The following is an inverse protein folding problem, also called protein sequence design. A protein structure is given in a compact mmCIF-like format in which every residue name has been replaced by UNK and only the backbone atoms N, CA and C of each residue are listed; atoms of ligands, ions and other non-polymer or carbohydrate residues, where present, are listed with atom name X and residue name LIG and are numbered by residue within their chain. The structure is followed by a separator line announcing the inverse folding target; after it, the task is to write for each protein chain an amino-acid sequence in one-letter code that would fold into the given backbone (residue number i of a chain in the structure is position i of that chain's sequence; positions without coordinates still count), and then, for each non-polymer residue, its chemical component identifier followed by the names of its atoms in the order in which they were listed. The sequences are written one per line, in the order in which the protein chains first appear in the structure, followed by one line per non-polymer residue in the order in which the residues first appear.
data_IF_561387754390
#
_entry.id   IF_561387754390
#
_cell.length_a   1.000
_cell.length_b   1.000
_cell.length_c   1.000
_cell.angle_alpha   90.00
_cell.angle_beta   90.00
_cell.angle_gamma   90.00
#
_symmetry.space_group_name_H-M   'P 1'
#
loop_
_entity.id
_entity.type
_entity.pdbx_description
1 polymer ?
#
# COMPACT_ATOMS: atom_id res chain seq x y z
N UNK A 1 -15.54 8.62 6.27
CA UNK A 1 -15.27 7.35 5.97
C UNK A 1 -14.48 7.98 4.68
N UNK A 2 -13.16 8.39 4.25
CA UNK A 2 -12.33 8.58 2.95
C UNK A 2 -12.38 7.35 2.04
N UNK A 3 -12.63 7.96 0.97
CA UNK A 3 -12.77 6.81 -0.49
C UNK A 3 -11.61 5.95 -0.26
N UNK A 4 -10.35 6.18 0.07
CA UNK A 4 -9.05 5.55 0.25
C UNK A 4 -9.58 4.01 1.09
N UNK A 5 -10.00 3.95 2.21
CA UNK A 5 -10.39 2.68 2.49
C UNK A 5 -11.53 1.60 2.24
N UNK A 6 -12.31 2.48 0.99
CA UNK A 6 -13.45 1.53 0.61
C UNK A 6 -12.15 0.94 -0.75
N UNK A 7 -11.72 1.48 -0.87
CA UNK A 7 -11.01 0.86 -2.72
C UNK A 7 -10.34 -0.87 -1.52
N UNK A 8 -10.03 -0.67 -0.68
CA UNK A 8 -9.43 -2.49 -0.23
C UNK A 8 -10.56 -3.40 -0.05
N UNK A 9 -11.76 -2.91 0.52
CA UNK A 9 -12.94 -3.21 0.77
C UNK A 9 -13.75 -3.87 -0.87
N UNK A 10 -13.63 -2.78 -1.82
CA UNK A 10 -13.80 -3.41 -2.87
C UNK A 10 -13.56 -4.53 -4.12
N UNK A 11 -11.98 -4.93 -3.64
CA UNK A 11 -11.15 -5.63 -4.19
C UNK A 11 -11.58 -6.79 -3.55
N UNK A 12 -11.73 -6.60 -2.20
CA UNK A 12 -12.14 -8.08 -1.23
C UNK A 12 -13.74 -8.71 -1.60
N UNK A 13 -14.48 -7.44 -1.97
CA UNK A 13 -15.99 -7.85 -2.46
C UNK A 13 -15.19 -8.39 -4.17
N UNK A 14 -15.00 -7.84 -4.81
CA UNK A 14 -14.74 -8.25 -5.90
C UNK A 14 -13.89 -9.91 -6.01
N UNK A 15 -12.99 -9.98 -5.46
CA UNK A 15 -12.48 -11.65 -5.27
C UNK A 15 -13.62 -12.44 -4.52
N UNK A 16 -14.43 -12.28 -3.57
CA UNK A 16 -15.52 -13.18 -3.33
C UNK A 16 -16.63 -13.42 -4.18
N UNK A 17 -16.50 -12.23 -5.12
CA UNK A 17 -17.58 -12.35 -5.79
C UNK A 17 -17.05 -13.48 -7.13
N UNK A 18 -16.16 -13.51 -7.75
CA UNK A 18 -15.20 -13.86 -8.30
C UNK A 18 -15.33 -15.72 -8.23
N UNK A 19 -15.03 -16.23 -7.30
CA UNK A 19 -14.83 -17.14 -6.42
C UNK A 19 -16.10 -17.85 -6.29
N UNK A 20 -17.33 -17.02 -5.60
CA UNK A 20 -18.69 -17.68 -5.47
C UNK A 20 -19.13 -17.92 -6.83
N UNK A 21 -18.94 -16.86 -7.92
CA UNK A 21 -19.50 -17.23 -9.30
C UNK A 21 -18.79 -18.36 -10.09
N UNK A 22 -17.31 -18.55 -9.86
CA UNK A 22 -16.95 -19.84 -10.66
C UNK A 22 -17.47 -21.26 -9.85
N UNK A 23 -17.60 -21.29 -8.52
CA UNK A 23 -17.73 -22.26 -7.49
C UNK A 23 -19.11 -22.69 -8.37
N UNK A 24 -20.29 -21.78 -8.07
CA UNK A 24 -21.40 -22.03 -8.60
C UNK A 24 -22.09 -22.25 -10.04
N UNK A 25 -21.13 -21.96 -10.87
CA UNK A 25 -20.77 -22.06 -12.31
C UNK A 25 -20.63 -22.99 -12.76
N UNK A 26 -19.41 -24.02 -11.65
CA UNK A 26 -19.38 -25.47 -12.02
C UNK A 26 -20.67 -26.10 -11.48
N UNK A 27 -21.41 -26.01 -10.94
CA UNK A 27 -22.54 -26.90 -10.50
C UNK A 27 -24.07 -26.28 -11.67
N UNK A 28 -24.23 -25.30 -12.06
CA UNK A 28 -24.66 -24.23 -12.54
C UNK A 28 -24.22 -23.86 -13.54
N UNK A 29 -24.03 -23.96 -14.51
CA UNK A 29 -23.53 -23.58 -16.04
C UNK A 29 -24.85 -22.93 -16.65
N UNK A 30 -24.34 -21.41 -16.17
CA UNK A 30 -25.52 -20.07 -17.06
C UNK A 30 -24.98 -19.36 -17.06
N UNK A 31 -24.74 -18.74 -17.86
CA UNK A 31 -24.27 -17.07 -18.58
C UNK A 31 -24.55 -16.57 -17.50
N UNK A 32 -25.54 -16.06 -16.41
CA UNK A 32 -25.70 -15.58 -15.16
C UNK A 32 -24.73 -15.36 -14.85
N UNK A 33 -23.81 -16.59 -14.22
CA UNK A 33 -22.27 -16.59 -13.27
C UNK A 33 -21.35 -16.28 -14.28
N UNK A 34 -21.86 -16.18 -15.28
CA UNK A 34 -20.10 -15.95 -16.12
C UNK A 34 -20.26 -14.63 -16.25
N UNK A 35 -21.77 -13.69 -16.02
CA UNK A 35 -21.60 -12.18 -16.10
C UNK A 35 -21.05 -12.19 -14.70
N UNK A 36 -21.67 -12.26 -13.71
CA UNK A 36 -21.24 -12.18 -12.20
C UNK A 36 -19.75 -11.98 -12.37
N UNK A 37 -18.99 -13.18 -12.62
CA UNK A 37 -17.57 -13.71 -12.42
C UNK A 37 -17.12 -12.39 -13.33
N UNK A 38 -17.21 -11.73 -14.46
CA UNK A 38 -16.70 -10.59 -15.44
C UNK A 38 -16.39 -9.51 -14.60
N UNK A 39 -18.08 -9.62 -14.51
CA UNK A 39 -17.81 -7.92 -13.41
C UNK A 39 -17.33 -8.01 -12.12
N UNK A 40 -17.25 -8.93 -11.08
CA UNK A 40 -16.13 -9.48 -10.14
C UNK A 40 -14.76 -9.09 -10.33
N UNK A 41 -14.29 -9.89 -11.31
CA UNK A 41 -13.08 -9.44 -11.92
C UNK A 41 -12.79 -8.16 -12.39
N UNK A 42 -13.56 -7.58 -12.73
CA UNK A 42 -13.09 -6.12 -13.56
C UNK A 42 -13.00 -5.20 -12.13
N UNK A 43 -13.90 -5.22 -10.75
CA UNK A 43 -13.60 -4.93 -9.75
C UNK A 43 -12.43 -4.98 -8.98
N UNK A 44 -12.04 -6.52 -8.89
CA UNK A 44 -10.64 -6.94 -8.12
C UNK A 44 -9.80 -6.42 -8.95
N UNK A 45 -9.21 -6.50 -10.49
CA UNK A 45 -8.34 -5.79 -11.33
C UNK A 45 -8.65 -4.19 -11.26
N UNK A 46 -9.52 -3.31 -11.16
CA UNK A 46 -9.49 -2.24 -11.02
C UNK A 46 -9.52 -1.72 -9.67
N UNK A 47 -9.79 -2.18 -8.77
CA UNK A 47 -9.56 -2.15 -6.84
C UNK A 47 -7.91 -2.01 -6.75
N UNK A 48 -7.63 -3.06 -7.32
CA UNK A 48 -5.99 -3.39 -7.00
C UNK A 48 -5.07 -2.25 -7.89
N UNK A 49 -5.57 -2.07 -8.95
CA UNK A 49 -4.51 -1.12 -9.69
C UNK A 49 -5.02 0.30 -9.02
N UNK A 50 -5.86 0.72 -8.88
CA UNK A 50 -6.27 1.91 -7.92
C UNK A 50 -5.64 2.00 -6.59
N UNK A 51 -5.31 0.93 -5.93
CA UNK A 51 -4.80 0.93 -4.63
C UNK A 51 -3.77 0.87 -4.61
N UNK A 52 -2.93 0.00 -6.00
CA UNK A 52 -1.46 0.38 -5.91
C UNK A 52 -1.19 1.56 -6.87
N UNK A 53 -1.56 2.60 -7.43
CA UNK A 53 -1.35 3.65 -7.80
C UNK A 53 -1.36 4.59 -5.99
N UNK A 54 -2.46 4.39 -5.87
CA UNK A 54 -2.48 5.40 -4.58
C UNK A 54 -0.93 5.10 -3.40
N UNK A 55 -0.83 3.93 -3.59
CA UNK A 55 0.77 3.28 -2.97
C UNK A 55 1.81 4.38 -3.36
N UNK A 56 2.13 3.92 -4.14
CA UNK A 56 3.24 4.64 -5.53
C UNK A 56 3.23 6.41 -4.71
N UNK A 57 2.21 7.15 -5.00
CA UNK A 57 1.54 8.22 -4.88
C UNK A 57 2.44 8.68 -2.97
N UNK A 58 1.65 8.18 -2.46
CA UNK A 58 2.46 8.02 -0.67
C UNK A 58 3.91 8.14 -0.65
N UNK A 59 4.35 6.76 -1.20
CA UNK A 59 5.71 6.11 -1.59
C UNK A 59 6.32 7.38 -2.02
N UNK A 60 6.43 8.09 -2.98
CA UNK A 60 6.39 9.26 -3.68
C UNK A 60 6.77 10.56 -2.82
N UNK A 61 5.75 10.73 -1.59
CA UNK A 61 5.27 12.10 -1.30
C UNK A 61 6.24 11.71 0.00
N UNK A 62 6.30 10.20 0.30
CA UNK A 62 7.48 10.04 1.51
C UNK A 62 8.68 10.07 1.47
N UNK A 63 9.19 9.94 0.14
CA UNK A 63 10.61 9.89 -0.22
C UNK A 63 10.61 11.67 -0.59
N UNK A 64 9.73 12.13 -1.04
CA UNK A 64 9.62 13.72 -1.40
C UNK A 64 10.23 14.34 -0.34
N UNK A 65 9.45 14.11 0.98
CA UNK A 65 9.52 15.05 2.31
C UNK A 65 10.68 14.54 2.96
N UNK A 66 11.16 13.34 2.87
CA UNK A 66 12.31 12.87 3.28
C UNK A 66 13.61 13.55 2.55
N UNK A 67 13.92 14.02 1.72
CA UNK A 67 14.84 14.55 0.57
C UNK A 67 14.81 15.75 1.09
N UNK A 68 13.49 16.38 1.27
CA UNK A 68 13.17 17.72 1.77
C UNK A 68 14.15 17.47 3.29
N UNK A 69 13.88 16.99 4.06
CA UNK A 69 14.42 16.60 5.25
C UNK A 69 16.53 16.65 5.54
N UNK A 70 16.79 15.73 4.60
CA UNK A 70 18.00 15.92 4.21
C UNK A 70 18.52 17.33 4.06
N UNK A 71 18.10 17.39 2.90
CA UNK A 71 18.48 18.95 2.62
C UNK A 71 18.44 20.13 3.44
N UNK A 72 17.48 19.92 4.73
CA UNK A 72 17.87 21.03 5.75
C UNK A 72 18.31 20.68 6.90
N UNK A 73 18.96 19.55 6.83
CA UNK A 73 19.77 18.65 8.15
C UNK A 73 18.87 18.52 9.00
N UNK A 74 18.71 17.12 9.38
CA UNK A 74 17.76 16.24 9.85
C UNK A 74 18.42 16.07 11.30
N UNK A 75 17.60 16.82 12.62
CA UNK A 75 17.92 16.42 13.95
C UNK A 75 17.45 14.97 14.27
N UNK A 76 18.02 14.03 14.43
CA UNK A 76 17.19 12.57 15.02
C UNK A 76 17.16 13.09 15.68
N UNK A 77 15.59 12.99 15.99
CA UNK A 77 15.10 13.08 17.58
C UNK A 77 14.80 11.48 17.81
N UNK A 78 15.79 10.91 18.91
CA UNK A 78 15.85 9.25 19.47
C UNK A 78 14.45 9.53 20.39
N UNK A 79 12.71 9.64 20.16
CA UNK A 79 11.88 9.18 21.03
C UNK A 79 12.10 7.38 21.79
N UNK A 80 13.64 7.14 21.72
CA UNK A 80 13.83 5.89 22.70
C UNK A 80 14.85 6.28 23.30
N UNK A 81 15.22 6.32 25.17
CA UNK A 81 15.79 6.65 25.73
C UNK A 81 17.35 6.36 25.45
N UNK A 82 17.78 7.46 24.94
CA UNK A 82 19.35 7.66 24.44
C UNK A 82 20.11 7.35 25.99
N UNK A 83 20.69 6.03 25.78
CA UNK A 83 21.84 5.82 26.24
C UNK A 83 22.96 6.04 25.22
N UNK A 84 24.02 6.88 25.99
CA UNK A 84 25.22 7.63 25.11
C UNK A 84 26.12 6.11 25.61
N UNK A 85 26.37 4.65 24.23
CA UNK A 85 27.34 4.65 24.65
C UNK A 85 28.60 4.70 24.39
N UNK A 86 29.05 5.28 25.35
CA UNK A 86 30.39 6.18 25.31
C UNK A 86 31.98 5.39 24.37
N UNK A 87 32.06 6.08 23.69
CA UNK A 87 33.32 6.73 23.11
C UNK A 87 33.59 7.86 22.35
N UNK A 88 34.10 8.45 23.00
CA UNK A 88 34.62 10.00 22.27
C UNK A 88 34.48 10.23 20.77
N UNK A 89 34.24 10.31 20.11
CA UNK A 89 34.01 10.82 18.85
C UNK A 89 35.08 11.90 18.25
N UNK A 90 36.14 11.65 18.15
CA UNK A 90 37.42 12.64 18.27
C UNK A 90 37.46 13.04 16.48
N UNK A 91 37.18 14.27 16.24
CA UNK A 91 37.08 14.65 14.83
C UNK A 91 38.58 15.02 14.54
N UNK A 92 39.60 14.23 13.78
CA UNK A 92 41.12 14.15 13.38
C UNK A 92 40.78 15.04 12.04
N UNK A 93 41.28 15.80 12.12
CA UNK A 93 41.63 16.81 11.06
C UNK A 93 42.75 16.40 10.58
N UNK A 94 42.30 16.04 8.94
CA UNK A 94 43.66 15.46 8.29
C UNK A 94 44.51 16.51 7.24
N UNK A 95 45.55 16.88 7.63
CA UNK A 95 46.32 17.82 6.75
C UNK A 95 46.49 17.62 5.96
#
# INVERSE_FOLDING_TARGET
MEYRELLPILTIVGMIATVLSFLVYVFVPSGVFIGTFIIGMVLMVGGYTLSALSSRKIEKELASREEVAMDRGCIISLDGPYQPVGDDATIEVLE
#
